data_IF_548277926195
#
_entry.id   IF_548277926195
#
_cell.length_a   1.000
_cell.length_b   1.000
_cell.length_c   1.000
_cell.angle_alpha   90.00
_cell.angle_beta   90.00
_cell.angle_gamma   90.00
#
_symmetry.space_group_name_H-M   'P 1'
#
loop_
_entity.id
_entity.type
_entity.pdbx_description
1 polymer ?
#
# COMPACT_ATOMS: atom_id res chain seq x y z
N UNK A 1 -1.88 5.55 12.00
CA UNK A 1 -2.46 6.06 10.58
C UNK A 1 -1.98 7.56 11.63
N UNK A 2 -2.24 7.83 12.60
CA UNK A 2 -1.85 9.05 13.23
C UNK A 2 -0.31 9.63 13.23
N UNK A 3 0.86 9.06 13.00
CA UNK A 3 1.98 8.95 12.63
C UNK A 3 2.25 9.62 11.09
N UNK A 4 0.86 9.42 10.12
CA UNK A 4 1.23 9.38 8.87
C UNK A 4 0.57 10.87 9.10
N UNK A 5 -0.58 11.38 9.47
CA UNK A 5 -1.16 12.55 9.40
C UNK A 5 -0.50 13.83 10.00
N UNK A 6 -0.17 13.52 11.23
CA UNK A 6 0.79 13.69 12.39
C UNK A 6 2.41 14.33 12.03
N UNK A 7 3.06 13.21 11.22
CA UNK A 7 4.51 13.17 10.91
C UNK A 7 4.83 13.77 9.49
N UNK A 8 4.02 12.95 8.70
CA UNK A 8 4.30 13.14 7.20
C UNK A 8 3.74 13.65 6.42
N UNK A 9 2.50 13.80 6.09
CA UNK A 9 1.56 14.51 5.82
C UNK A 9 1.47 16.20 5.78
N UNK A 10 1.99 16.58 6.55
CA UNK A 10 2.93 17.72 7.06
C UNK A 10 4.19 18.32 6.08
N UNK A 11 4.76 17.25 5.81
CA UNK A 11 5.89 17.47 4.74
C UNK A 11 5.64 17.27 3.74
N UNK A 12 4.81 16.77 3.30
CA UNK A 12 4.21 16.35 2.25
C UNK A 12 3.58 17.72 1.38
N UNK A 13 3.16 18.54 2.07
CA UNK A 13 2.25 19.18 2.17
C UNK A 13 2.71 20.48 1.86
N UNK A 14 4.32 20.65 2.63
CA UNK A 14 5.00 21.86 2.01
C UNK A 14 5.72 21.95 0.87
N UNK A 15 5.81 20.78 0.32
CA UNK A 15 6.36 20.12 -0.98
C UNK A 15 4.99 20.46 -2.14
N UNK A 16 4.00 19.97 -2.08
CA UNK A 16 2.55 19.52 -2.75
C UNK A 16 1.12 19.97 -1.87
N UNK A 17 1.22 21.63 -1.93
CA UNK A 17 -0.01 22.12 -1.04
C UNK A 17 -1.29 21.82 -1.18
N UNK A 18 -1.66 20.80 -2.43
CA UNK A 18 -2.58 20.49 -2.66
C UNK A 18 -3.21 18.92 -2.50
N UNK A 19 -1.82 18.17 -1.37
CA UNK A 19 -2.16 16.88 -1.58
C UNK A 19 -2.83 16.99 -0.51
N UNK A 20 -3.87 15.47 -0.28
CA UNK A 20 -5.17 15.33 0.37
C UNK A 20 -4.66 13.71 0.63
N UNK A 21 -5.52 13.12 1.74
CA UNK A 21 -4.85 11.95 2.25
C UNK A 21 -6.24 11.49 2.53
N UNK A 22 -6.91 10.07 1.75
CA UNK A 22 -7.63 9.64 2.16
C UNK A 22 -7.59 8.60 3.40
N UNK A 23 -8.22 8.10 4.11
CA UNK A 23 -8.30 7.87 5.57
C UNK A 23 -9.56 6.59 5.10
N UNK A 24 -9.63 5.22 4.61
CA UNK A 24 -10.92 4.18 4.17
C UNK A 24 -10.42 3.54 5.43
N UNK A 25 -11.56 3.13 6.34
CA UNK A 25 -11.84 1.95 7.19
C UNK A 25 -12.33 2.09 8.45
N UNK A 26 -13.15 0.80 8.94
CA UNK A 26 -13.81 0.93 9.82
C UNK A 26 -13.31 1.61 11.63
N UNK A 27 -14.28 1.91 12.38
CA UNK A 27 -14.04 2.59 13.86
C UNK A 27 -12.58 3.56 13.65
N UNK A 28 -12.61 4.31 13.30
CA UNK A 28 -11.31 5.47 13.18
C UNK A 28 -11.79 5.99 14.55
N UNK A 29 -10.60 5.94 15.35
CA UNK A 29 -10.38 6.02 16.98
C UNK A 29 -10.37 7.93 16.78
N UNK A 30 -11.31 7.82 18.14
CA UNK A 30 -11.33 9.52 18.24
C UNK A 30 -10.03 10.61 17.83
N UNK A 31 -9.26 10.21 18.57
CA UNK A 31 -7.59 10.83 17.50
C UNK A 31 -7.41 10.63 16.84
N UNK A 32 -7.72 10.06 16.06
CA UNK A 32 -7.23 10.59 14.27
C UNK A 32 -8.65 11.06 13.99
N UNK A 33 -9.98 11.23 14.41
CA UNK A 33 -10.66 11.95 13.73
C UNK A 33 -10.53 13.62 14.15
N UNK A 34 -9.61 13.77 15.33
CA UNK A 34 -9.57 15.06 15.89
C UNK A 34 -8.38 15.47 14.55
N UNK A 35 -7.39 14.98 14.65
CA UNK A 35 -6.33 14.97 13.77
C UNK A 35 -6.42 15.40 12.50
N UNK A 36 -7.26 14.74 12.09
CA UNK A 36 -7.86 14.91 10.91
C UNK A 36 -8.54 16.19 10.53
N UNK A 37 -9.42 16.92 11.69
CA UNK A 37 -10.31 17.77 11.54
C UNK A 37 -8.92 19.33 11.39
N UNK A 38 -9.42 19.65 9.99
CA UNK A 38 -8.72 21.34 9.83
C UNK A 38 -7.36 20.72 8.76
N UNK A 39 -6.90 19.43 8.85
CA UNK A 39 -5.97 18.96 7.69
C UNK A 39 -6.91 18.74 6.32
N UNK A 40 -5.94 18.51 5.67
CA UNK A 40 -6.74 18.04 4.08
C UNK A 40 -6.92 16.38 4.25
N UNK A 41 -7.21 16.17 5.23
CA UNK A 41 -7.56 14.32 5.55
C UNK A 41 -9.15 14.11 5.62
N UNK A 42 -9.35 12.96 5.08
CA UNK A 42 -10.92 12.76 4.72
C UNK A 42 -11.00 11.22 5.30
N UNK A 43 -11.40 11.14 6.28
CA UNK A 43 -11.94 9.85 6.77
C UNK A 43 -12.75 9.43 6.64
N UNK A 44 -13.27 8.44 5.77
CA UNK A 44 -14.48 7.52 5.26
C UNK A 44 -15.14 6.94 6.37
N UNK A 45 -14.74 6.40 7.12
CA UNK A 45 -15.53 5.40 8.40
C UNK A 45 -15.79 3.93 7.43
N UNK A 46 -16.36 3.29 7.58
CA UNK A 46 -16.76 1.92 7.33
C UNK A 46 -17.64 1.96 5.53
N UNK A 47 -17.07 1.93 4.43
CA UNK A 47 -17.35 2.03 3.46
C UNK A 47 -17.82 0.52 2.65
N UNK A 48 -19.06 0.38 1.65
CA UNK A 48 -19.22 -0.89 1.19
C UNK A 48 -17.84 -1.16 0.02
N UNK A 49 -17.57 -0.49 -0.79
CA UNK A 49 -16.18 -0.72 -1.17
C UNK A 49 -15.16 0.42 -1.56
N UNK A 50 -14.33 -0.48 -1.02
CA UNK A 50 -12.89 0.71 -1.15
C UNK A 50 -11.68 0.77 -2.30
N UNK A 51 -12.56 -0.21 -3.34
CA UNK A 51 -11.90 0.16 -4.50
C UNK A 51 -11.83 1.52 -5.55
N UNK A 52 -13.02 2.42 -5.13
CA UNK A 52 -13.08 3.55 -5.59
C UNK A 52 -12.13 4.26 -5.35
N UNK A 53 -12.39 4.11 -4.05
CA UNK A 53 -10.82 5.26 -3.09
C UNK A 53 -9.73 4.79 -3.81
N UNK A 54 -9.35 3.90 -3.58
CA UNK A 54 -8.07 2.74 -4.19
C UNK A 54 -7.96 3.54 -5.45
N UNK A 55 -8.54 3.23 -6.52
CA UNK A 55 -8.66 3.89 -7.90
C UNK A 55 -8.53 5.13 -8.24
N UNK A 56 -9.24 6.05 -7.27
CA UNK A 56 -8.68 7.71 -7.26
C UNK A 56 -7.40 8.19 -7.04
N UNK A 57 -6.66 7.13 -5.65
CA UNK A 57 -5.61 7.71 -5.30
C UNK A 57 -4.67 7.69 -6.52
N UNK A 58 -3.96 8.70 -6.35
CA UNK A 58 -2.66 8.93 -7.09
C UNK A 58 -1.25 8.17 -6.71
N UNK A 59 -1.17 7.88 -5.30
CA UNK A 59 -0.24 7.09 -4.13
C UNK A 59 -1.02 6.60 -3.58
N UNK A 60 -0.69 5.04 -3.30
CA UNK A 60 -0.99 4.49 -2.07
C UNK A 60 -0.11 4.39 -0.75
N UNK A 61 -0.45 3.88 0.01
CA UNK A 61 0.82 4.77 1.17
C UNK A 61 0.19 3.58 2.43
N UNK A 62 1.25 2.86 3.15
CA UNK A 62 1.29 1.78 4.21
C UNK A 62 2.51 2.21 5.07
N UNK A 63 2.54 3.15 5.88
CA UNK A 63 3.40 4.06 7.05
C UNK A 63 3.42 3.26 8.14
N UNK A 64 3.32 1.94 8.49
CA UNK A 64 3.27 0.84 9.31
C UNK A 64 4.49 1.34 10.01
N UNK A 65 4.68 1.09 11.13
CA UNK A 65 5.63 1.36 12.22
C UNK A 65 6.00 -0.46 12.85
N UNK A 66 4.64 -0.98 13.39
CA UNK A 66 4.51 -2.40 14.37
C UNK A 66 3.69 -3.02 13.73
N UNK A 67 3.35 -4.23 13.28
CA UNK A 67 2.20 -4.68 12.92
C UNK A 67 2.92 -6.17 12.66
N UNK A 68 1.86 -7.50 12.19
CA UNK A 68 2.10 -8.70 12.35
C UNK A 68 0.87 -8.81 11.07
N UNK A 69 0.66 -10.25 10.48
CA UNK A 69 0.14 -10.74 9.98
C UNK A 69 -0.04 -10.22 8.43
N UNK A 70 -0.58 -10.84 7.62
CA UNK A 70 -0.78 -11.18 6.22
C UNK A 70 -0.84 -9.22 5.59
N UNK A 71 0.05 -8.90 4.61
CA UNK A 71 0.04 -7.62 4.03
C UNK A 71 -1.21 -7.49 3.04
N UNK A 72 -2.27 -8.07 3.16
CA UNK A 72 -3.33 -8.43 1.74
C UNK A 72 -3.63 -6.87 1.21
N UNK A 73 -3.76 -5.89 1.77
CA UNK A 73 -3.77 -4.71 1.35
C UNK A 73 -2.49 -3.85 0.33
N UNK A 74 -1.29 -4.08 0.50
CA UNK A 74 -0.57 -4.02 -0.61
C UNK A 74 -0.99 -4.61 -1.45
N UNK A 75 -0.96 -6.51 -1.85
CA UNK A 75 -1.08 -6.95 -3.00
C UNK A 75 -2.81 -6.41 -4.09
N UNK A 76 -3.49 -6.00 -2.94
CA UNK A 76 -5.12 -5.30 -3.42
C UNK A 76 -4.27 -3.75 -3.93
N UNK A 77 -3.86 -3.01 -3.59
CA UNK A 77 -3.27 -1.50 -4.43
C UNK A 77 -2.33 -2.35 -5.73
N UNK A 78 -1.35 -2.96 -5.71
CA UNK A 78 -0.33 -3.43 -6.63
C UNK A 78 -1.15 -4.31 -7.63
N UNK A 79 -2.36 -4.77 -7.35
CA UNK A 79 -3.54 -5.63 -8.57
C UNK A 79 -4.22 -4.61 -9.11
N UNK A 80 -4.50 -3.27 -8.21
CA UNK A 80 -5.26 -2.22 -8.99
C UNK A 80 -4.29 -1.23 -9.70
N UNK A 81 -2.68 -1.56 -10.22
CA UNK A 81 -1.86 -1.28 -10.36
C UNK A 81 -1.38 0.32 -10.15
N UNK A 82 -1.74 0.44 -8.41
CA UNK A 82 -1.20 1.52 -7.68
C UNK A 82 0.74 1.32 -7.29
N UNK A 83 0.81 2.86 -7.44
CA UNK A 83 2.63 3.20 -6.93
C UNK A 83 1.93 3.44 -5.53
N UNK A 84 3.14 2.04 -4.94
CA UNK A 84 2.79 1.87 -3.66
C UNK A 84 4.22 3.17 -2.88
N UNK A 85 4.04 3.06 -1.62
CA UNK A 85 5.05 3.55 -0.94
C UNK A 85 5.07 2.87 0.54
N UNK A 86 5.53 2.66 0.95
CA UNK A 86 5.66 1.48 2.39
C UNK A 86 6.68 1.69 3.13
N UNK A 87 6.55 1.27 4.52
CA UNK A 87 7.91 1.25 5.33
C UNK A 87 8.40 -0.48 4.94
N UNK A 88 9.59 -0.31 5.77
CA UNK A 88 10.15 -1.77 5.19
C UNK A 88 8.88 -2.78 6.76
N UNK A 89 8.85 -2.73 7.66
CA UNK A 89 7.64 -3.30 8.35
C UNK A 89 6.28 -3.14 7.64
N UNK A 90 5.83 -2.38 6.93
CA UNK A 90 4.99 -2.25 6.00
C UNK A 90 4.65 -3.58 4.57
N UNK A 91 5.89 -3.68 4.62
CA UNK A 91 6.38 -4.69 3.42
C UNK A 91 6.87 -5.87 3.49
N UNK A 92 6.80 -6.27 4.85
CA UNK A 92 7.68 -7.23 5.68
C UNK A 92 6.42 -8.34 5.27
N UNK A 93 7.66 -9.40 4.94
CA UNK A 93 7.28 -10.82 4.26
C UNK A 93 6.46 -11.35 3.03
N UNK A 94 6.73 -9.71 2.20
CA UNK A 94 6.20 -9.79 0.98
C UNK A 94 7.27 -10.14 -0.16
N UNK A 95 7.37 -10.94 -1.03
CA UNK A 95 8.34 -11.25 -2.11
C UNK A 95 8.39 -10.10 -3.11
N UNK A 96 8.11 -8.35 -2.94
CA UNK A 96 8.64 -7.49 -3.45
C UNK A 96 9.79 -7.16 -3.38
N UNK A 97 10.36 -6.02 -4.20
CA UNK A 97 11.54 -5.84 -4.68
C UNK A 97 11.24 -4.02 -4.37
N UNK A 98 11.69 -3.30 -4.17
CA UNK A 98 11.74 -2.13 -3.96
C UNK A 98 12.45 -1.05 -4.53
N UNK A 99 11.95 -0.53 -5.26
CA UNK A 99 12.47 0.53 -6.14
C UNK A 99 11.85 0.05 -7.67
N UNK A 100 11.58 -1.48 -7.72
CA UNK A 100 10.52 -2.39 -8.99
C UNK A 100 9.26 -2.49 -8.51
N UNK A 101 8.96 -2.82 -7.64
CA UNK A 101 7.42 -3.18 -7.15
C UNK A 101 6.79 -1.61 -6.72
N UNK A 102 7.83 -1.40 -5.67
CA UNK A 102 7.12 -0.58 -4.79
C UNK A 102 8.04 0.36 -4.38
N UNK A 103 7.71 1.86 -3.42
CA UNK A 103 8.89 2.47 -3.25
C UNK A 103 8.92 2.44 -1.14
N UNK A 104 10.26 1.66 -1.07
CA UNK A 104 10.85 1.53 0.24
C UNK A 104 10.72 3.22 0.85
N UNK A 105 10.75 3.16 2.22
CA UNK A 105 10.75 4.53 2.76
C UNK A 105 10.97 4.31 4.03
N UNK A 106 11.52 4.43 5.26
CA UNK A 106 10.84 4.88 6.63
C UNK A 106 11.28 6.13 7.28
N UNK A 107 11.26 5.97 7.82
CA UNK A 107 11.30 7.97 8.48
C UNK A 107 10.16 8.76 8.40
N UNK A 108 9.89 9.90 8.52
CA UNK A 108 8.31 10.97 7.90
C UNK A 108 9.38 11.43 6.76
N UNK A 109 10.32 12.07 7.06
CA UNK A 109 11.33 12.69 6.15
C UNK A 109 11.30 12.05 4.73
N UNK A 110 11.71 10.70 4.64
CA UNK A 110 11.99 9.77 3.41
C UNK A 110 10.73 9.49 3.07
N UNK A 111 9.84 8.78 4.47
CA UNK A 111 8.34 8.53 3.21
C UNK A 111 7.84 9.37 2.98
N UNK A 112 7.81 11.09 2.78
CA UNK A 112 7.54 12.38 2.82
C UNK A 112 8.04 12.74 1.12
N UNK A 113 8.99 12.44 1.32
CA UNK A 113 9.94 12.65 -0.06
C UNK A 113 9.64 11.44 -1.28
N UNK A 114 9.65 10.28 -0.73
CA UNK A 114 9.10 9.07 -1.79
C UNK A 114 7.58 9.42 -1.78
N UNK A 115 6.74 9.86 -1.58
CA UNK A 115 5.52 10.27 -1.70
C UNK A 115 5.51 11.31 -2.53
N UNK A 116 6.53 12.36 -2.77
CA UNK A 116 6.65 13.84 -3.40
C UNK A 116 6.83 13.48 -4.60
N UNK A 117 7.92 12.61 -4.68
CA UNK A 117 8.73 12.26 -5.82
C UNK A 117 7.34 11.56 -7.01
N UNK A 118 6.59 10.83 -6.15
CA UNK A 118 5.86 9.77 -7.25
C UNK A 118 4.40 10.55 -7.48
N UNK A 119 3.86 11.76 -6.49
CA UNK A 119 3.25 12.76 -7.25
C UNK A 119 3.73 13.68 -8.11
N UNK A 120 4.92 13.98 -8.71
CA UNK A 120 5.72 15.05 -8.84
C UNK A 120 5.64 14.18 -10.65
N UNK A 121 5.65 12.82 -10.45
CA UNK A 121 5.80 12.11 -11.47
C UNK A 121 5.47 10.76 -12.09
N UNK A 122 4.19 11.20 -13.08
CA UNK A 122 3.16 10.30 -13.28
C UNK A 122 3.73 9.23 -14.02
N UNK A 123 5.11 9.29 -15.15
CA UNK A 123 5.40 8.31 -15.23
C UNK A 123 5.74 7.21 -14.63
N UNK A 124 6.95 7.56 -13.67
CA UNK A 124 7.03 6.63 -12.38
C UNK A 124 6.51 5.76 -11.75
N UNK A 125 5.23 6.56 -11.77
CA UNK A 125 3.84 5.90 -10.53
C UNK A 125 3.05 4.68 -11.52
N UNK A 126 3.52 4.46 -12.55
CA UNK A 126 2.72 3.92 -13.81
C UNK A 126 3.64 2.43 -13.88
N UNK A 127 4.84 3.15 -13.80
CA UNK A 127 6.05 1.80 -14.22
C UNK A 127 6.04 0.91 -12.54
N UNK A 128 5.75 1.56 -11.74
CA UNK A 128 5.61 0.84 -10.97
C UNK A 128 4.35 -0.34 -10.63
N UNK A 129 3.02 0.95 -10.77
CA UNK A 129 2.03 -0.37 -10.99
C UNK A 129 1.60 -0.85 -11.54
N UNK A 130 2.57 -0.89 -13.01
CA UNK A 130 2.71 -1.81 -14.09
C UNK A 130 2.93 -3.24 -13.25
N UNK A 131 4.85 -2.92 -13.09
CA UNK A 131 5.47 -3.78 -12.48
C UNK A 131 4.70 -4.75 -11.17
N UNK A 132 4.65 -3.94 -10.09
CA UNK A 132 3.54 -4.27 -9.39
C UNK A 132 2.40 -5.36 -9.26
N UNK A 133 1.34 -4.96 -10.72
CA UNK A 133 0.62 -5.75 -10.43
C UNK A 133 0.81 -7.17 -11.24
N UNK A 134 1.69 -7.03 -12.70
CA UNK A 134 2.43 -8.12 -12.99
C UNK A 134 2.31 -8.94 -12.33
N UNK A 135 3.07 -8.49 -11.10
CA UNK A 135 3.72 -9.51 -9.87
C UNK A 135 2.65 -10.17 -9.55
N UNK A 136 1.47 -9.43 -9.32
CA UNK A 136 0.76 -10.23 -8.21
C UNK A 136 -0.31 -11.17 -9.08
N UNK A 137 -0.41 -10.62 -10.86
CA UNK A 137 -1.23 -11.47 -11.85
C UNK A 137 -0.89 -13.03 -11.88
N UNK A 138 0.66 -13.33 -12.18
CA UNK A 138 1.62 -13.96 -12.24
C UNK A 138 1.99 -14.89 -11.25
N UNK A 139 1.82 -14.43 -9.41
CA UNK A 139 1.69 -15.25 -8.61
C UNK A 139 1.02 -15.42 -7.92
N UNK A 140 -0.01 -14.57 -7.76
CA UNK A 140 -0.92 -14.59 -6.71
C UNK A 140 -2.59 -14.61 -7.47
N UNK A 141 -2.36 -14.94 -8.44
CA UNK A 141 -4.14 -15.23 -9.31
C UNK A 141 -4.75 -16.50 -8.53
N UNK A 142 -5.41 -16.62 -8.58
CA UNK A 142 -6.20 -18.35 -8.34
C UNK A 142 -5.82 -19.35 -9.13
N UNK A 143 -5.52 -19.50 -10.48
CA UNK A 143 -4.57 -20.00 -11.77
C UNK A 143 -3.43 -20.30 -10.91
N UNK A 144 -2.86 -19.11 -10.45
CA UNK A 144 -1.28 -19.61 -9.89
C UNK A 144 -1.22 -20.06 -8.73
N UNK A 145 -1.95 -19.92 -7.49
CA UNK A 145 -2.49 -20.57 -6.67
C UNK A 145 -2.59 -21.97 -6.43
N UNK A 146 -3.41 -22.19 -7.14
CA UNK A 146 -4.41 -23.30 -7.54
C UNK A 146 -3.14 -24.53 -8.51
N UNK A 147 -2.23 -23.83 -8.88
CA UNK A 147 -1.10 -24.92 -9.74
C UNK A 147 -0.42 -24.82 -8.61
N UNK A 148 0.21 -24.03 -7.67
CA UNK A 148 1.40 -24.23 -6.54
C UNK A 148 0.57 -25.13 -5.56
N UNK A 149 -0.60 -24.93 -5.28
CA UNK A 149 -1.18 -26.01 -4.14
C UNK A 149 -1.13 -27.68 -4.93
N UNK A 150 -1.45 -27.52 -5.98
CA UNK A 150 -2.29 -28.81 -6.53
C UNK A 150 -0.46 -29.72 -6.83
N UNK A 151 0.61 -29.13 -7.13
CA UNK A 151 2.14 -29.39 -6.82
C UNK A 151 2.73 -29.79 -5.94
N UNK A 152 2.17 -29.32 -4.38
CA UNK A 152 2.26 -29.73 -3.07
C UNK A 152 1.38 -30.54 -2.72
N UNK A 153 0.94 -31.06 -3.16
CA UNK A 153 -0.14 -31.88 -2.83
C UNK A 153 0.47 -33.42 -3.45
N UNK A 154 0.81 -33.30 -4.64
CA UNK A 154 1.48 -34.26 -5.26
C UNK A 154 2.88 -34.70 -4.99
N UNK A 155 3.90 -33.57 -4.26
CA UNK A 155 5.43 -33.42 -3.76
C UNK A 155 5.12 -34.64 -2.28
N UNK A 156 3.90 -34.27 -1.59
CA UNK A 156 3.68 -34.97 0.12
C UNK A 156 2.87 -36.47 -0.81
N UNK A 157 1.95 -36.64 -1.43
CA UNK A 157 1.38 -37.88 -1.60
C UNK A 157 2.69 -38.82 -2.53
N UNK A 158 3.46 -38.33 -2.62
CA UNK A 158 4.95 -38.85 -3.49
C UNK A 158 5.49 -39.24 -2.19
N UNK A 159 5.89 -38.58 -1.49
CA UNK A 159 6.83 -39.07 -0.46
C UNK A 159 6.09 -40.19 1.13
N UNK A 160 4.84 -39.91 0.54
CA UNK A 160 4.02 -41.43 1.50
C UNK A 160 4.60 -42.23 1.14
N UNK A 161 4.67 -43.02 -0.07
CA UNK A 161 4.54 -44.26 -0.25
C UNK A 161 6.37 -44.75 -0.84
#
# INVERSE_FOLDING_TARGET
MLYLVEAILPLIRREVSQASLVVVGRNPSPRLRTAAAGAAVHVTGTVDDVRPYVADAAVYVVPLRIGGGTRLKIFEALAMGKAVVSTMVGAEGLPLIPGEHFIQADGPADFAKAVVSLLRNPVRRRELGVAGRRLVEERYSWPSVAREFETRCREVANHAR
#
